data_IF_802171788364
#
_entry.id   IF_802171788364
#
_cell.length_a   1.000
_cell.length_b   1.000
_cell.length_c   1.000
_cell.angle_alpha   90.00
_cell.angle_beta   90.00
_cell.angle_gamma   90.00
#
_symmetry.space_group_name_H-M   'P 1'
#
loop_
_entity.id
_entity.type
_entity.pdbx_description
1 polymer ?
#
# COMPACT_ATOMS: atom_id res chain seq x y z
N UNK A 1 26.60 -0.24 -12.63
CA UNK A 1 25.26 0.00 -12.99
C UNK A 1 24.41 -0.81 -11.94
N UNK A 2 24.01 -0.18 -10.91
CA UNK A 2 23.71 -1.06 -10.11
C UNK A 2 21.98 -0.05 -9.01
N UNK A 3 22.44 1.08 -9.68
CA UNK A 3 21.12 1.61 -9.14
C UNK A 3 19.87 1.21 -9.76
N UNK A 4 19.63 1.49 -10.92
CA UNK A 4 18.50 0.88 -11.93
C UNK A 4 17.88 0.09 -11.16
N UNK A 5 18.50 -1.01 -11.41
CA UNK A 5 17.79 -2.47 -10.64
C UNK A 5 17.10 -2.60 -9.14
N UNK A 6 17.58 -1.50 -8.68
CA UNK A 6 16.89 -1.57 -7.00
C UNK A 6 15.09 -0.77 -7.14
N UNK A 7 15.59 0.30 -8.07
CA UNK A 7 14.56 1.41 -8.61
C UNK A 7 13.48 0.03 -9.23
N UNK A 8 13.67 -0.57 -9.73
CA UNK A 8 12.52 -1.13 -10.76
C UNK A 8 11.31 -2.11 -9.76
N UNK A 9 13.00 -2.89 -9.01
CA UNK A 9 12.36 -3.91 -7.79
C UNK A 9 11.28 -2.88 -6.88
N UNK A 10 11.98 -1.75 -6.57
CA UNK A 10 10.74 -1.14 -5.27
C UNK A 10 9.65 -0.66 -5.75
N UNK A 11 9.78 -0.80 -6.81
CA UNK A 11 8.52 0.10 -8.04
C UNK A 11 7.68 -0.81 -8.13
N UNK A 12 7.90 -2.05 -8.49
CA UNK A 12 7.14 -3.27 -8.35
C UNK A 12 6.72 -3.87 -7.06
N UNK A 13 7.47 -3.33 -6.18
CA UNK A 13 6.88 -3.79 -4.71
C UNK A 13 5.31 -2.86 -4.18
N UNK A 14 5.85 -1.23 -4.34
CA UNK A 14 5.13 -0.40 -4.58
C UNK A 14 3.22 -0.81 -5.06
N UNK A 15 3.69 -1.16 -6.68
CA UNK A 15 3.04 -1.27 -7.48
C UNK A 15 1.98 -2.88 -7.04
N UNK A 16 2.42 -3.81 -6.28
CA UNK A 16 1.62 -4.64 -6.06
C UNK A 16 1.17 -4.59 -4.69
N UNK A 17 1.63 -3.85 -3.92
CA UNK A 17 0.80 -3.11 -2.52
C UNK A 17 -0.36 -2.53 -2.81
N UNK A 18 -0.11 -1.21 -4.04
CA UNK A 18 -1.08 -0.65 -4.38
C UNK A 18 -2.25 -1.04 -5.05
N UNK A 19 -1.81 -2.40 -5.41
CA UNK A 19 -3.02 -3.23 -6.21
C UNK A 19 -3.73 -4.18 -5.15
N UNK A 20 -2.99 -4.63 -4.05
CA UNK A 20 -3.40 -5.20 -3.19
C UNK A 20 -4.74 -4.27 -1.94
N UNK A 21 -4.26 -3.38 -2.02
CA UNK A 21 -4.79 -2.56 -1.20
C UNK A 21 -6.15 -2.03 -1.57
N UNK A 22 -5.31 -1.73 -2.41
CA UNK A 22 -7.27 -1.65 -3.96
C UNK A 22 -8.24 -2.49 -4.01
N UNK A 23 -7.84 -3.79 -3.94
CA UNK A 23 -8.35 -5.14 -3.83
C UNK A 23 -9.43 -5.52 -2.74
N UNK A 24 -8.40 -5.38 -1.77
CA UNK A 24 -8.86 -5.77 -0.19
C UNK A 24 -9.56 -4.17 0.20
N UNK A 25 -9.85 -3.06 -0.36
CA UNK A 25 -11.42 -1.93 -0.37
C UNK A 25 -12.04 -2.19 -0.72
N UNK A 26 -12.22 -2.52 -2.37
CA UNK A 26 -13.06 -3.27 -3.65
C UNK A 26 -14.18 -4.24 -2.23
N UNK A 27 -13.46 -4.89 -1.76
CA UNK A 27 -13.90 -5.81 -0.99
C UNK A 27 -15.24 -5.58 0.01
N UNK A 28 -15.20 -4.40 0.12
CA UNK A 28 -16.37 -4.04 1.12
C UNK A 28 -16.58 -4.26 2.51
N UNK A 29 -15.07 -5.08 2.96
CA UNK A 29 -14.80 -5.49 4.41
C UNK A 29 -14.09 -4.39 5.06
N UNK A 30 -14.90 -4.27 6.69
CA UNK A 30 -14.43 -2.80 7.69
C UNK A 30 -12.95 -2.17 7.33
N UNK A 31 -13.34 -1.05 7.36
CA UNK A 31 -11.69 0.07 6.71
C UNK A 31 -10.96 -0.15 7.71
N UNK A 32 -11.63 -0.12 9.38
CA UNK A 32 -10.83 -0.55 10.56
C UNK A 32 -9.63 -1.50 10.25
N UNK A 33 -10.68 -2.52 10.35
CA UNK A 33 -9.55 -4.14 10.17
C UNK A 33 -9.08 -3.77 9.56
N UNK A 34 -8.84 -3.78 8.02
CA UNK A 34 -8.16 -3.85 6.98
C UNK A 34 -6.97 -2.79 7.06
N UNK A 35 -7.30 -1.27 7.49
CA UNK A 35 -5.95 -0.98 8.10
C UNK A 35 -4.90 -1.25 8.54
N UNK A 36 -5.33 -2.03 9.95
CA UNK A 36 -4.44 -2.91 9.97
C UNK A 36 -3.44 -3.60 9.82
N UNK A 37 -4.29 -4.34 8.79
CA UNK A 37 -3.58 -5.78 7.93
C UNK A 37 -2.44 -4.59 6.82
N UNK A 38 -3.01 -3.96 6.28
CA UNK A 38 -2.54 -3.34 5.56
C UNK A 38 -0.81 -2.67 6.08
N UNK A 39 -1.11 -1.95 7.02
CA UNK A 39 0.19 -1.73 7.45
C UNK A 39 1.62 -2.80 8.08
N UNK A 40 0.32 -4.20 8.64
CA UNK A 40 1.56 -5.10 8.89
C UNK A 40 2.22 -5.48 7.86
N UNK A 41 1.47 -5.35 6.79
CA UNK A 41 1.53 -6.09 5.27
C UNK A 41 2.63 -4.91 4.55
N UNK A 42 2.94 -4.14 4.64
CA UNK A 42 3.15 -3.11 3.97
C UNK A 42 4.96 -3.15 5.10
N UNK A 43 5.11 -3.19 6.28
CA UNK A 43 6.03 -3.71 7.09
C UNK A 43 6.66 -4.84 6.58
N UNK A 44 6.46 -5.51 6.11
CA UNK A 44 6.80 -6.93 6.39
C UNK A 44 7.70 -6.76 4.69
N UNK A 45 7.06 -5.60 3.64
CA UNK A 45 7.25 -5.51 2.54
C UNK A 45 8.66 -4.50 2.24
N UNK A 46 8.89 -4.05 3.85
CA UNK A 46 9.65 -3.36 4.25
C UNK A 46 9.82 -1.64 3.81
N UNK A 47 8.52 -1.29 3.56
CA UNK A 47 8.10 -0.25 3.63
C UNK A 47 8.31 0.23 5.15
N UNK A 48 7.85 1.58 5.26
CA UNK A 48 8.40 2.50 6.79
C UNK A 48 6.62 3.31 6.61
N UNK A 49 6.04 3.21 8.19
CA UNK A 49 4.46 3.58 8.38
C UNK A 49 3.98 4.70 7.29
N UNK A 50 5.35 6.25 7.02
CA UNK A 50 4.97 7.08 6.23
C UNK A 50 4.80 6.90 4.90
N UNK A 51 5.47 6.06 4.47
CA UNK A 51 5.29 5.14 3.31
C UNK A 51 4.22 4.89 2.87
N UNK A 52 3.84 4.07 3.41
CA UNK A 52 2.61 2.70 3.94
C UNK A 52 1.15 3.88 3.70
N UNK A 53 1.04 5.22 4.59
CA UNK A 53 0.05 6.28 4.70
C UNK A 53 0.22 7.19 2.86
N UNK A 54 1.45 7.04 2.53
CA UNK A 54 1.54 8.24 1.46
C UNK A 54 0.57 7.37 0.04
N UNK A 55 1.13 5.76 0.23
CA UNK A 55 0.63 5.07 -0.84
C UNK A 55 -0.94 4.66 -0.54
N UNK A 56 -1.48 4.64 0.42
CA UNK A 56 -2.63 4.33 0.72
C UNK A 56 -3.88 5.33 0.33
N UNK A 57 -3.01 7.29 0.90
CA UNK A 57 -3.73 8.03 0.18
C UNK A 57 -4.18 8.15 -1.41
N UNK A 58 -2.87 7.90 -1.63
CA UNK A 58 -2.67 7.52 -3.35
C UNK A 58 -3.67 6.52 -3.71
N UNK A 59 -3.54 5.09 -3.03
CA UNK A 59 -4.73 3.98 -3.43
C UNK A 59 -6.44 4.31 -3.15
N UNK A 60 -6.50 4.94 -2.70
CA UNK A 60 -7.97 5.60 -1.70
C UNK A 60 -8.38 6.68 -2.30
N UNK A 61 -9.13 7.01 -3.62
CA UNK A 61 -9.05 8.19 -3.84
C UNK A 61 -10.65 8.60 -2.89
N UNK A 62 -10.16 9.81 -2.49
CA UNK A 62 -11.01 10.75 -1.37
C UNK A 62 -12.33 10.45 -0.61
N UNK A 63 -13.19 9.32 -0.97
CA UNK A 63 -14.57 9.79 -1.09
C UNK A 63 -15.07 8.37 0.29
N UNK A 64 -14.02 8.05 0.81
CA UNK A 64 -14.61 7.50 1.82
C UNK A 64 -14.40 8.50 3.15
N UNK A 65 -15.73 8.98 3.82
CA UNK A 65 -15.51 9.75 5.22
C UNK A 65 -15.29 9.07 5.69
N UNK A 66 -14.28 9.62 7.12
CA UNK A 66 -13.68 8.60 7.99
C UNK A 66 -14.98 8.46 9.19
#
# INVERSE_FOLDING_TARGET
MTLLRVHDHQQDLTNDFVKMVRTTIKKGNSVAANKQQIFMMGQEMGFCNDEIRVLLEDAVPSALPL
#
